data_IF_377821468104
#
_entry.id   IF_377821468104
#
_cell.length_a   1.000
_cell.length_b   1.000
_cell.length_c   1.000
_cell.angle_alpha   90.00
_cell.angle_beta   90.00
_cell.angle_gamma   90.00
#
_symmetry.space_group_name_H-M   'P 1'
#
loop_
_entity.id
_entity.type
_entity.pdbx_description
1 polymer ?
#
# COMPACT_ATOMS: atom_id res chain seq x y z
N UNK A 1 19.74 9.14 20.85
CA UNK A 1 18.71 8.91 19.29
C UNK A 1 19.20 8.74 18.14
N UNK A 2 19.19 7.96 17.41
CA UNK A 2 20.00 8.13 16.37
C UNK A 2 18.77 8.99 15.36
N UNK A 3 19.30 9.36 14.68
CA UNK A 3 19.15 10.00 13.39
C UNK A 3 19.34 9.94 12.14
N UNK A 4 18.23 9.69 11.13
CA UNK A 4 18.42 9.72 10.01
C UNK A 4 17.87 10.85 8.77
N UNK A 5 18.89 11.01 7.93
CA UNK A 5 18.44 12.18 6.80
C UNK A 5 16.84 11.46 6.22
N UNK A 6 16.26 12.72 5.66
CA UNK A 6 14.99 12.69 4.84
C UNK A 6 15.24 12.26 3.69
N UNK A 7 16.40 12.24 3.28
CA UNK A 7 16.59 11.37 1.99
C UNK A 7 16.40 9.68 1.90
N UNK A 8 17.58 9.35 2.62
CA UNK A 8 17.84 7.93 3.09
C UNK A 8 16.22 7.29 3.95
N UNK A 9 15.23 8.58 4.39
CA UNK A 9 14.38 7.76 5.10
C UNK A 9 13.48 7.61 4.07
N UNK A 10 13.55 8.13 3.13
CA UNK A 10 12.62 7.76 1.86
C UNK A 10 12.91 6.84 0.81
N UNK A 11 13.91 6.93 1.01
CA UNK A 11 14.97 5.61 0.10
C UNK A 11 14.71 4.49 0.69
N UNK A 12 14.09 4.59 2.31
CA UNK A 12 13.97 2.96 2.44
C UNK A 12 12.70 2.69 3.08
N UNK A 13 11.51 3.37 3.05
CA UNK A 13 10.20 3.66 3.84
C UNK A 13 9.23 4.37 2.34
N UNK A 14 9.85 5.23 1.82
CA UNK A 14 9.10 6.26 0.83
C UNK A 14 9.04 7.35 1.40
N UNK A 15 8.36 8.18 0.25
CA UNK A 15 8.23 9.46 1.17
C UNK A 15 6.70 9.84 2.14
N UNK A 16 7.25 10.45 3.29
CA UNK A 16 6.61 11.02 4.19
C UNK A 16 5.84 12.25 4.16
N UNK A 17 5.18 13.11 5.29
CA UNK A 17 4.40 14.08 5.58
C UNK A 17 5.40 15.44 5.33
N UNK A 18 4.86 16.11 4.35
CA UNK A 18 6.18 17.37 4.22
C UNK A 18 7.14 16.96 2.99
N UNK A 19 7.21 15.80 2.15
CA UNK A 19 7.93 15.59 1.33
C UNK A 19 7.65 16.17 -0.28
N UNK A 20 8.36 16.32 -0.74
CA UNK A 20 7.88 17.01 -2.47
C UNK A 20 8.40 15.76 -3.25
N UNK A 21 7.49 15.63 -4.47
CA UNK A 21 8.23 14.69 -5.32
C UNK A 21 7.73 14.87 -6.58
N UNK A 22 8.28 14.82 -7.55
CA UNK A 22 7.73 15.08 -8.71
C UNK A 22 7.09 14.28 -9.70
N UNK A 23 5.93 14.24 -10.11
CA UNK A 23 5.09 13.04 -10.66
C UNK A 23 5.23 12.65 -11.86
N UNK A 24 5.86 12.01 -11.91
CA UNK A 24 6.75 11.04 -13.21
C UNK A 24 7.22 12.18 -14.01
N UNK A 25 7.47 12.61 -15.12
CA UNK A 25 7.99 13.30 -16.49
C UNK A 25 6.79 14.64 -16.47
N UNK A 26 5.81 14.57 -15.56
CA UNK A 26 5.63 15.96 -15.46
C UNK A 26 6.04 17.23 -14.69
N UNK A 27 5.82 18.67 -14.81
CA UNK A 27 5.98 19.62 -14.00
C UNK A 27 5.25 19.63 -12.82
N UNK A 28 4.29 18.53 -12.34
CA UNK A 28 3.46 18.94 -11.35
C UNK A 28 4.90 18.20 -10.13
N UNK A 29 4.85 18.87 -9.17
CA UNK A 29 5.01 18.64 -7.88
C UNK A 29 4.04 18.14 -6.94
N UNK A 30 3.89 16.92 -6.53
CA UNK A 30 2.75 16.37 -5.07
C UNK A 30 3.81 17.06 -3.95
N UNK A 31 3.19 17.16 -3.01
CA UNK A 31 3.53 17.24 -1.76
C UNK A 31 2.79 15.80 -0.75
N UNK A 32 3.04 15.06 -0.38
CA UNK A 32 2.38 14.53 1.46
C UNK A 32 1.83 14.94 2.17
N UNK A 33 0.47 14.65 2.19
CA UNK A 33 -0.61 15.83 3.11
C UNK A 33 -0.54 15.27 4.55
N UNK A 34 -0.19 13.06 4.25
CA UNK A 34 -0.43 12.30 5.57
C UNK A 34 0.25 11.14 5.41
N UNK A 35 0.52 10.83 6.35
CA UNK A 35 0.87 9.33 6.61
C UNK A 35 0.71 8.00 7.75
N UNK A 36 -0.46 7.17 7.21
CA UNK A 36 -1.35 6.11 7.54
C UNK A 36 -0.52 5.55 8.36
N UNK A 37 0.81 5.02 7.70
CA UNK A 37 1.76 4.07 8.53
C UNK A 37 2.15 4.49 9.49
N UNK A 38 2.48 5.73 10.13
CA UNK A 38 2.29 6.14 11.07
C UNK A 38 1.44 6.60 12.63
N UNK A 39 0.36 5.73 12.56
CA UNK A 39 -0.60 5.89 13.44
C UNK A 39 -0.40 5.43 14.91
N UNK A 40 -0.99 6.48 15.49
CA UNK A 40 -1.14 6.34 17.27
C UNK A 40 0.28 6.29 17.81
N UNK A 41 1.58 6.42 17.09
CA UNK A 41 2.58 6.42 18.21
C UNK A 41 3.17 4.78 17.63
N UNK A 42 2.57 3.87 16.62
CA UNK A 42 2.97 3.01 16.07
C UNK A 42 4.59 2.93 15.21
N UNK A 43 5.05 1.70 15.29
CA UNK A 43 6.51 1.66 14.49
C UNK A 43 5.88 1.47 12.83
N UNK A 44 5.24 2.51 12.26
CA UNK A 44 4.97 1.91 11.03
C UNK A 44 6.72 1.50 10.32
N UNK A 45 7.60 2.28 10.42
CA UNK A 45 8.69 1.61 9.42
C UNK A 45 9.52 0.33 9.94
N UNK A 46 9.17 -0.27 10.66
CA UNK A 46 9.78 -1.52 11.19
C UNK A 46 8.58 -2.64 10.72
N UNK A 47 7.64 -2.50 10.02
CA UNK A 47 6.99 -3.60 9.47
C UNK A 47 7.20 -3.20 7.54
N UNK A 48 8.36 -3.76 7.46
CA UNK A 48 8.93 -4.01 6.24
C UNK A 48 9.19 -5.57 5.67
N UNK A 49 8.60 -5.77 4.57
CA UNK A 49 9.01 -7.17 4.01
C UNK A 49 9.37 -6.87 2.68
N UNK A 50 10.09 -8.29 2.50
CA UNK A 50 10.40 -8.07 1.05
C UNK A 50 11.95 -7.62 1.09
N UNK A 51 12.73 -8.79 -0.23
CA UNK A 51 14.08 -8.07 -0.59
C UNK A 51 14.91 -8.05 0.50
N UNK A 52 15.67 -8.63 1.54
CA UNK A 52 16.21 -8.73 2.48
C UNK A 52 16.10 -7.92 3.58
N UNK A 53 15.25 -7.37 3.41
CA UNK A 53 14.60 -6.73 4.91
C UNK A 53 13.92 -7.54 5.92
N UNK A 54 14.69 -7.08 6.82
CA UNK A 54 14.47 -7.93 8.39
C UNK A 54 13.53 -7.15 8.71
N UNK A 55 12.20 -7.96 9.34
CA UNK A 55 11.46 -8.00 10.02
C UNK A 55 11.69 -9.09 11.14
N UNK A 56 11.79 -8.50 12.32
CA UNK A 56 11.96 -9.87 13.15
C UNK A 56 10.88 -10.12 13.22
N UNK A 57 10.71 -11.61 13.69
CA UNK A 57 9.91 -12.68 13.48
C UNK A 57 8.99 -12.47 14.46
N UNK A 58 7.43 -12.61 14.08
CA UNK A 58 6.33 -12.31 14.34
C UNK A 58 6.08 -10.74 14.58
N UNK A 59 6.86 -9.94 14.40
CA UNK A 59 6.33 -8.65 14.55
C UNK A 59 5.59 -7.74 13.45
N UNK A 60 5.60 -8.14 12.53
CA UNK A 60 5.56 -8.05 11.42
C UNK A 60 3.99 -9.02 10.90
N UNK A 61 4.18 -10.14 11.04
CA UNK A 61 3.47 -11.60 10.37
C UNK A 61 2.76 -12.08 12.03
N UNK A 62 1.29 -11.78 12.02
CA UNK A 62 0.32 -12.59 12.78
C UNK A 62 0.38 -13.86 12.64
N UNK A 63 -0.44 -14.78 13.31
CA UNK A 63 -0.72 -16.12 12.91
C UNK A 63 -2.29 -16.14 12.15
N UNK A 64 -2.57 -15.15 12.36
CA UNK A 64 -4.28 -15.27 11.89
C UNK A 64 -4.23 -15.60 10.43
N UNK A 65 -5.17 -16.52 10.07
CA UNK A 65 -4.87 -16.86 8.20
C UNK A 65 -6.00 -15.91 8.09
N UNK A 66 -6.22 -16.33 6.71
CA UNK A 66 -7.05 -15.51 5.60
C UNK A 66 -8.75 -16.02 5.93
N UNK A 67 -8.88 -17.26 6.41
CA UNK A 67 -10.26 -18.23 6.59
C UNK A 67 -10.85 -17.16 7.75
N UNK A 68 -10.11 -16.36 8.70
CA UNK A 68 -11.51 -15.73 9.76
C UNK A 68 -12.64 -14.72 9.34
N UNK A 69 -13.59 -15.20 9.61
CA UNK A 69 -14.85 -15.02 9.23
C UNK A 69 -15.33 -13.93 10.62
N UNK A 70 -14.63 -13.13 10.62
CA UNK A 70 -14.51 -11.78 11.27
C UNK A 70 -15.14 -10.29 11.14
N UNK A 71 -16.40 -9.89 11.71
CA UNK A 71 -17.06 -9.01 11.32
C UNK A 71 -16.60 -7.26 11.20
N UNK A 72 -15.47 -7.53 11.85
CA UNK A 72 -14.51 -5.92 11.56
C UNK A 72 -14.33 -5.48 10.71
N UNK A 73 -13.92 -3.81 10.08
CA UNK A 73 -13.59 -3.56 8.97
C UNK A 73 -12.71 -4.36 8.19
N UNK A 74 -11.97 -5.12 8.70
CA UNK A 74 -11.17 -5.80 7.94
C UNK A 74 -11.18 -7.39 8.19
N UNK A 75 -12.59 -8.00 8.43
CA UNK A 75 -12.28 -8.72 9.20
C UNK A 75 -11.57 -9.16 10.70
N UNK A 76 -11.71 -10.64 11.17
CA UNK A 76 -10.51 -11.06 11.95
C UNK A 76 -9.76 -11.54 11.12
N UNK A 77 -9.77 -12.23 10.10
CA UNK A 77 -8.49 -12.56 9.43
C UNK A 77 -7.36 -11.43 8.46
N UNK A 78 -6.40 -12.48 8.21
CA UNK A 78 -5.27 -11.88 7.62
C UNK A 78 -5.58 -11.60 5.56
N UNK A 79 -4.80 -10.38 5.65
CA UNK A 79 -5.46 -9.98 3.89
C UNK A 79 -4.87 -11.24 3.15
N UNK A 80 -5.16 -11.09 1.27
CA UNK A 80 -4.79 -12.38 0.68
C UNK A 80 -3.16 -11.71 0.54
N UNK A 81 -3.39 -9.96 0.01
CA UNK A 81 -2.11 -9.21 -0.43
C UNK A 81 -2.12 -8.11 0.26
N UNK A 82 -0.80 -7.43 0.46
CA UNK A 82 -1.40 -6.25 1.03
C UNK A 82 -0.17 -5.27 -0.21
N UNK A 83 -0.09 -4.20 -0.21
CA UNK A 83 1.17 -3.38 -0.85
C UNK A 83 1.67 -2.12 0.22
N UNK A 84 2.84 -2.52 0.60
CA UNK A 84 3.42 -1.65 1.58
C UNK A 84 3.88 -0.54 1.06
N UNK A 85 3.87 0.93 2.12
CA UNK A 85 4.66 2.39 1.75
C UNK A 85 3.84 2.82 0.71
N UNK A 86 2.96 2.38 -0.08
CA UNK A 86 2.34 3.09 -1.24
C UNK A 86 1.91 4.69 -0.75
N UNK A 87 2.27 5.30 -1.71
CA UNK A 87 1.85 6.72 -2.35
C UNK A 87 0.84 6.95 -3.00
N UNK A 88 -0.01 7.05 -1.91
CA UNK A 88 -1.59 6.86 -3.07
C UNK A 88 -1.79 8.00 -2.98
N UNK A 89 -2.75 8.46 -4.40
CA UNK A 89 -3.25 9.63 -5.18
C UNK A 89 -4.66 9.17 -5.28
N UNK A 90 -5.22 9.69 -4.31
CA UNK A 90 -6.56 9.90 -4.82
C UNK A 90 -7.99 11.07 -4.63
N UNK A 91 -9.13 11.07 -4.79
CA UNK A 91 -9.84 12.09 -4.17
C UNK A 91 -9.90 12.69 -2.99
N UNK A 92 -9.28 12.03 -1.85
CA UNK A 92 -9.25 12.58 -0.46
C UNK A 92 -7.89 13.08 -0.26
N UNK A 93 -6.79 12.95 -1.25
CA UNK A 93 -5.60 13.55 -0.76
C UNK A 93 -4.06 12.86 -1.43
N UNK A 94 -3.21 12.98 -0.86
CA UNK A 94 -2.03 12.81 -1.20
C UNK A 94 -1.09 12.28 -0.58
N UNK A 95 -1.18 10.72 0.46
CA UNK A 95 -1.08 10.02 1.36
C UNK A 95 -0.36 8.74 1.30
N UNK A 96 0.75 8.80 2.08
CA UNK A 96 1.39 7.27 2.21
C UNK A 96 0.25 6.28 3.13
N UNK A 97 0.22 4.47 2.63
CA UNK A 97 -0.42 4.19 3.55
C UNK A 97 0.01 2.88 2.46
N UNK A 98 -0.02 1.84 3.57
CA UNK A 98 -0.46 0.22 3.22
C UNK A 98 -1.73 -0.21 2.61
N UNK A 99 -2.05 -1.01 1.94
CA UNK A 99 -3.27 -1.11 0.91
C UNK A 99 -3.62 -2.75 1.31
N UNK A 100 -4.17 -3.01 2.07
CA UNK A 100 -4.73 -4.64 2.13
C UNK A 100 -5.48 -4.85 1.07
N UNK A 101 -5.43 -6.41 0.19
CA UNK A 101 -6.40 -6.71 -0.88
C UNK A 101 -6.82 -8.27 -0.05
N UNK A 102 -8.01 -8.35 -0.80
CA UNK A 102 -8.95 -9.81 0.62
C UNK A 102 -9.93 -10.20 -0.98
N UNK A 103 -9.68 -11.12 -1.10
CA UNK A 103 -11.07 -12.00 -2.34
C UNK A 103 -11.02 -10.58 -3.60
N UNK A 104 -9.93 -10.34 -4.00
CA UNK A 104 -9.82 -9.16 -5.68
C UNK A 104 -10.50 -7.91 -4.95
N UNK A 105 -11.00 -7.46 -3.69
CA UNK A 105 -11.00 -5.86 -3.00
C UNK A 105 -10.26 -5.46 -2.78
N UNK A 106 -10.15 -3.88 -2.65
CA UNK A 106 -9.12 -3.25 -1.20
C UNK A 106 -10.29 -3.82 -0.11
N UNK A 107 -9.67 -4.19 0.83
CA UNK A 107 -10.32 -4.82 2.17
C UNK A 107 -10.21 -3.11 3.34
N UNK A 108 -8.80 -2.86 3.01
CA UNK A 108 -8.23 -1.79 4.06
C UNK A 108 -7.11 -0.78 3.18
N UNK A 109 -7.52 0.66 3.60
CA UNK A 109 -6.26 1.55 3.33
C UNK A 109 -5.47 2.15 4.67
N UNK A 110 -4.72 1.83 5.18
CA UNK A 110 -4.20 2.35 6.41
C UNK A 110 -2.66 1.79 6.70
N UNK A 111 -2.66 1.09 8.38
CA UNK A 111 -0.90 0.63 8.34
C UNK A 111 -1.53 -1.18 8.53
N UNK A 112 -0.24 -1.66 7.76
CA UNK A 112 -0.32 -3.35 7.87
C UNK A 112 0.52 -3.32 9.07
N UNK A 113 0.53 -4.71 9.41
CA UNK A 113 1.47 -5.47 10.29
C UNK A 113 0.63 -6.19 11.15
N UNK A 114 1.53 -6.63 12.79
CA UNK A 114 0.89 -7.35 13.44
C UNK A 114 0.18 -7.11 14.59
N UNK A 115 -1.37 -7.11 15.02
CA UNK A 115 -1.59 -6.30 16.25
C UNK A 115 -1.71 -7.22 16.86
N UNK A 116 -1.29 -7.90 17.46
CA UNK A 116 -0.76 -8.74 18.51
C UNK A 116 0.19 -8.05 19.10
N UNK A 117 1.43 -7.45 18.60
CA UNK A 117 2.54 -7.16 18.87
C UNK A 117 2.82 -5.09 18.38
N UNK A 118 1.75 -5.17 17.31
CA UNK A 118 2.03 -3.39 17.24
C UNK A 118 0.85 -2.54 17.49
N UNK A 119 0.57 -1.39 17.75
CA UNK A 119 -0.79 -0.24 17.91
C UNK A 119 -1.02 0.15 16.89
N UNK A 120 -2.31 0.12 16.01
CA UNK A 120 -2.78 0.81 15.24
C UNK A 120 -2.80 0.22 14.27
N UNK A 121 -2.93 -1.23 13.69
CA UNK A 121 -2.63 -2.30 12.57
C UNK A 121 -4.67 -2.11 12.36
N UNK A 122 -4.50 -1.57 10.89
CA UNK A 122 -5.44 -1.59 10.53
C UNK A 122 -5.64 -2.90 9.09
N UNK A 123 -4.30 -3.73 8.76
CA UNK A 123 -4.15 -4.24 7.73
C UNK A 123 -3.42 -5.87 8.34
N UNK A 124 -4.06 -6.42 8.64
CA UNK A 124 -3.39 -8.04 8.94
C UNK A 124 -2.73 -8.52 8.24
N UNK A 125 -0.87 -8.83 8.73
CA UNK A 125 -0.51 -9.50 7.53
C UNK A 125 -0.51 -11.03 8.46
N UNK A 126 -1.02 -12.16 7.54
CA UNK A 126 -0.47 -13.51 8.07
C UNK A 126 0.34 -14.10 7.10
N UNK A 127 0.35 -15.83 7.61
CA UNK A 127 1.07 -16.65 7.26
C UNK A 127 1.13 -17.17 5.20
N UNK A 128 -0.12 -16.75 5.06
CA UNK A 128 -0.98 -16.52 3.46
C UNK A 128 -0.75 -15.23 3.17
N UNK A 129 -0.30 -14.13 3.72
CA UNK A 129 -0.42 -12.93 2.93
C UNK A 129 0.55 -12.64 1.88
N UNK A 130 0.35 -12.46 0.59
CA UNK A 130 1.72 -11.58 -0.14
C UNK A 130 1.90 -10.35 0.05
N UNK A 131 3.12 -9.91 0.37
CA UNK A 131 3.43 -8.97 0.86
C UNK A 131 4.48 -8.03 -0.64
N UNK A 132 3.69 -7.22 -1.23
CA UNK A 132 4.47 -6.43 -2.23
C UNK A 132 4.93 -4.55 -1.65
N UNK A 133 6.63 -4.35 -2.07
CA UNK A 133 6.97 -3.52 -1.29
C UNK A 133 6.37 -2.39 -2.69
N UNK A 134 5.98 -1.14 -2.02
CA UNK A 134 5.52 0.19 -3.19
C UNK A 134 6.30 1.12 -2.84
N UNK A 135 7.63 1.22 -2.28
CA UNK A 135 8.37 2.39 -2.08
C UNK A 135 8.87 2.66 -2.83
N UNK A 136 8.91 4.35 -3.27
CA UNK A 136 8.99 5.06 -4.62
C UNK A 136 7.88 4.73 -5.96
N UNK A 137 6.75 4.41 -5.48
CA UNK A 137 5.85 3.80 -6.54
C UNK A 137 4.33 4.69 -5.98
N UNK A 138 3.75 5.03 -6.87
CA UNK A 138 2.20 5.79 -7.09
C UNK A 138 1.67 5.13 -7.49
N UNK A 139 0.56 5.05 -6.02
CA UNK A 139 -0.60 4.01 -6.91
C UNK A 139 -2.31 5.22 -6.90
N UNK A 140 -2.52 5.01 -8.05
CA UNK A 140 -3.80 5.17 -8.20
C UNK A 140 -4.80 4.67 -8.62
N UNK A 141 -5.88 4.95 -8.40
CA UNK A 141 -7.28 4.18 -9.34
C UNK A 141 -6.79 3.96 -10.61
N UNK A 142 -7.20 2.91 -11.24
CA UNK A 142 -7.12 2.38 -12.37
C UNK A 142 -7.58 3.65 -13.50
N UNK A 143 -7.74 3.45 -14.35
CA UNK A 143 -8.25 4.44 -15.86
C UNK A 143 -9.62 3.54 -16.20
N UNK A 144 -10.91 4.11 -16.50
CA UNK A 144 -11.83 3.75 -17.42
C UNK A 144 -12.14 4.80 -18.47
N UNK A 145 -11.88 3.67 -19.59
CA UNK A 145 -12.29 4.21 -20.59
C UNK A 145 -13.70 3.91 -20.91
N UNK A 146 -14.59 5.06 -21.29
CA UNK A 146 -16.11 4.88 -21.29
C UNK A 146 -16.49 4.77 -22.65
N UNK A 147 -15.71 4.56 -23.40
CA UNK A 147 -16.24 4.52 -25.46
C UNK A 147 -14.87 3.84 -25.80
N UNK A 148 -14.88 2.69 -25.67
CA UNK A 148 -14.31 1.66 -26.32
C UNK A 148 -14.94 1.10 -27.77
N UNK A 149 -14.09 0.32 -28.87
CA UNK A 149 -14.23 -0.71 -29.64
C UNK A 149 -13.14 -1.60 -29.45
N UNK A 150 -13.85 -2.92 -29.27
CA UNK A 150 -13.36 -3.81 -28.74
C UNK A 150 -13.02 -4.60 -30.52
N UNK A 151 -11.48 -4.79 -30.85
CA UNK A 151 -11.71 -4.82 -32.11
C UNK A 151 -10.25 -5.95 -32.45
N UNK A 152 -9.80 -6.18 -31.05
CA UNK A 152 -8.55 -7.88 -31.21
C UNK A 152 -8.50 -7.42 -29.90
N UNK A 153 -8.09 -9.07 -29.30
CA UNK A 153 -7.64 -9.21 -27.91
C UNK A 153 -6.21 -8.34 -27.59
N UNK A 154 -5.36 -8.00 -28.05
CA UNK A 154 -4.19 -7.32 -27.74
C UNK A 154 -4.89 -5.72 -27.15
N UNK A 155 -5.67 -5.62 -27.37
CA UNK A 155 -6.14 -3.78 -26.94
C UNK A 155 -5.98 -4.19 -25.35
N UNK A 156 -6.67 -5.20 -24.15
CA UNK A 156 -6.29 -5.85 -22.89
C UNK A 156 -5.42 -5.65 -23.08
N UNK A 157 -4.26 -5.95 -23.21
CA UNK A 157 -2.61 -6.03 -22.81
C UNK A 157 -2.34 -4.76 -22.93
N UNK A 158 -2.39 -3.60 -24.09
CA UNK A 158 -2.51 -2.49 -24.43
C UNK A 158 -3.28 -1.29 -22.67
N UNK A 159 -4.05 -1.69 -23.19
CA UNK A 159 -4.96 -1.00 -21.44
C UNK A 159 -4.01 -1.19 -20.22
N UNK A 160 -3.94 -2.67 -19.73
CA UNK A 160 -3.34 -2.44 -18.88
C UNK A 160 -2.07 -2.01 -18.45
N UNK A 161 -1.06 -2.12 -19.31
CA UNK A 161 0.12 -1.58 -19.38
C UNK A 161 0.11 -0.02 -19.56
N UNK A 162 -1.21 0.82 -20.16
CA UNK A 162 -1.72 2.34 -20.00
C UNK A 162 -1.90 2.21 -18.39
N UNK A 163 -2.38 1.78 -17.73
CA UNK A 163 -3.29 1.52 -16.29
C UNK A 163 -4.53 1.89 -16.42
N UNK A 164 -5.06 1.21 -17.44
CA UNK A 164 -6.44 1.25 -17.71
C UNK A 164 -6.91 0.09 -16.99
N UNK A 165 -8.03 0.23 -16.33
CA UNK A 165 -8.47 -1.11 -16.24
C UNK A 165 -10.27 -1.70 -15.95
N UNK A 166 -10.67 -0.48 -16.47
CA UNK A 166 -11.89 -0.96 -17.30
C UNK A 166 -12.42 -0.25 -18.39
N UNK A 167 -13.34 -0.94 -19.08
CA UNK A 167 -13.38 -0.39 -20.59
C UNK A 167 -15.01 -0.73 -20.37
N UNK A 168 -15.82 0.03 -21.01
CA UNK A 168 -17.34 -0.05 -21.66
C UNK A 168 -17.83 0.11 -22.47
#
# INVERSE_FOLDING_TARGET
MATIGRRAYAEMFGPTVGDRLRLADTELILEVEADHTLRAGSYGEEVKFGGGKTIRDGMAQSQRTNAGTGTGPCGSGAVDTVLTNALVIDHTGIFKADIGLRAGRIASIGKAGNPDVQPGVDIIIGPGTEVISCEGMIVTAGGIDSHIHFICPQQIEEALNSGVTTMI
#
